data_IF_579543095139
#
_entry.id   IF_579543095139
#
_cell.length_a   1.000
_cell.length_b   1.000
_cell.length_c   1.000
_cell.angle_alpha   90.00
_cell.angle_beta   90.00
_cell.angle_gamma   90.00
#
_symmetry.space_group_name_H-M   'P 1'
#
loop_
_entity.id
_entity.type
_entity.pdbx_description
1 polymer ?
#
# COMPACT_ATOMS: atom_id res chain seq x y z
N UNK A 1 22.23 -2.05 24.99
CA UNK A 1 22.40 -1.05 24.21
C UNK A 1 21.77 0.61 25.06
N UNK A 2 22.88 1.22 24.70
CA UNK A 2 22.01 2.79 25.44
C UNK A 2 20.82 3.09 25.85
N UNK A 3 19.97 2.54 24.22
CA UNK A 3 18.49 2.63 24.38
C UNK A 3 17.72 2.03 25.68
N UNK A 4 17.97 0.86 26.31
CA UNK A 4 17.70 -0.16 27.61
C UNK A 4 17.69 0.78 28.67
N UNK A 5 18.98 1.86 29.08
CA UNK A 5 19.34 2.53 29.59
C UNK A 5 18.81 3.87 29.51
N UNK A 6 18.56 4.50 28.86
CA UNK A 6 18.08 5.86 28.53
C UNK A 6 16.72 5.67 27.90
N UNK A 7 15.71 4.67 27.86
CA UNK A 7 14.60 4.47 27.43
C UNK A 7 14.42 5.09 25.74
N UNK A 8 15.43 6.00 25.08
CA UNK A 8 15.43 5.97 23.59
C UNK A 8 15.70 5.55 22.84
N UNK A 9 15.05 5.52 22.00
CA UNK A 9 15.23 4.93 20.49
C UNK A 9 16.71 5.19 19.89
N UNK A 10 17.84 4.48 19.48
CA UNK A 10 18.77 4.74 18.97
C UNK A 10 19.27 5.29 17.74
N UNK A 11 18.20 6.32 17.20
CA UNK A 11 17.53 7.13 15.96
C UNK A 11 17.45 8.17 16.64
N UNK A 12 16.82 8.23 17.64
CA UNK A 12 16.16 9.29 18.93
C UNK A 12 17.72 10.19 19.49
N UNK A 13 18.78 8.99 19.34
CA UNK A 13 19.96 9.86 19.87
C UNK A 13 20.78 10.67 19.59
N UNK A 14 20.70 11.73 19.92
CA UNK A 14 22.24 12.53 19.49
C UNK A 14 23.30 12.62 20.54
N UNK A 15 24.45 11.92 19.87
CA UNK A 15 25.80 11.83 20.55
C UNK A 15 26.36 13.24 20.46
N UNK A 16 27.20 13.86 21.71
CA UNK A 16 27.93 14.44 21.13
C UNK A 16 29.51 14.16 22.20
N UNK A 17 30.24 14.46 21.34
CA UNK A 17 31.95 14.14 21.78
C UNK A 17 32.61 15.63 21.87
N UNK A 18 33.09 16.22 23.25
CA UNK A 18 33.97 17.07 23.39
C UNK A 18 32.89 18.10 22.51
N UNK A 19 31.81 18.85 22.74
CA UNK A 19 31.28 19.43 21.44
C UNK A 19 30.95 19.92 20.24
N UNK A 20 31.45 18.34 19.85
CA UNK A 20 30.98 17.87 18.69
C UNK A 20 30.12 17.18 18.31
N UNK A 21 28.98 17.18 17.44
CA UNK A 21 28.10 16.67 17.12
C UNK A 21 28.47 15.04 16.37
N UNK A 22 28.51 13.85 16.43
CA UNK A 22 28.68 12.98 15.82
C UNK A 22 27.59 11.82 15.53
N UNK A 23 27.94 12.01 14.03
CA UNK A 23 26.47 10.83 13.16
C UNK A 23 26.54 9.70 13.77
N UNK A 24 25.24 8.95 13.57
CA UNK A 24 24.80 8.02 14.83
C UNK A 24 25.67 6.78 13.66
N UNK A 25 26.09 6.66 12.84
CA UNK A 25 26.92 6.04 11.67
C UNK A 25 28.45 5.87 11.37
N UNK A 26 29.17 6.63 12.53
CA UNK A 26 30.71 7.19 12.61
C UNK A 26 30.76 6.37 13.56
N UNK A 27 32.03 5.45 13.54
CA UNK A 27 32.52 4.55 14.43
C UNK A 27 33.41 5.36 15.57
N UNK A 28 33.58 4.88 16.76
CA UNK A 28 34.05 5.44 17.71
C UNK A 28 35.57 5.76 17.71
N UNK A 29 36.40 5.01 17.74
CA UNK A 29 37.42 5.09 17.10
C UNK A 29 38.26 6.11 16.15
N UNK A 30 37.32 6.27 14.83
CA UNK A 30 37.45 7.52 14.02
C UNK A 30 37.23 8.91 15.03
N UNK A 31 36.08 8.64 15.43
CA UNK A 31 36.16 9.92 16.52
C UNK A 31 36.88 10.60 17.23
N UNK A 32 37.92 9.22 18.19
CA UNK A 32 38.77 9.75 18.79
C UNK A 32 38.28 9.25 19.95
N UNK A 33 37.19 8.98 20.26
CA UNK A 33 36.78 8.02 21.77
C UNK A 33 37.29 6.82 21.84
N UNK A 34 37.93 7.32 23.70
CA UNK A 34 38.82 6.54 24.24
C UNK A 34 38.24 6.00 25.24
N UNK A 35 38.64 4.84 25.96
CA UNK A 35 38.37 4.48 27.17
C UNK A 35 38.07 5.51 28.14
N UNK A 36 36.92 5.75 28.78
CA UNK A 36 36.28 6.68 30.03
C UNK A 36 36.85 8.16 29.58
N UNK A 37 36.26 8.09 28.34
CA UNK A 37 35.83 9.56 27.34
C UNK A 37 34.37 9.71 28.24
N UNK A 38 34.11 11.29 27.90
CA UNK A 38 32.69 11.40 28.68
C UNK A 38 32.21 11.95 26.82
N UNK A 39 30.93 11.34 26.74
CA UNK A 39 29.83 11.59 26.10
C UNK A 39 28.54 11.87 26.70
N UNK A 40 28.29 12.68 25.79
CA UNK A 40 26.94 13.34 25.84
C UNK A 40 25.78 13.03 25.19
N UNK A 41 24.58 12.62 25.61
CA UNK A 41 23.72 12.10 25.03
C UNK A 41 22.53 13.15 25.18
N UNK A 42 22.06 13.44 23.63
CA UNK A 42 20.56 14.35 24.01
C UNK A 42 19.61 13.86 22.91
N UNK A 43 18.31 13.72 23.62
CA UNK A 43 17.45 13.55 23.18
C UNK A 43 16.77 14.51 21.93
N UNK A 44 16.59 13.92 20.41
CA UNK A 44 16.52 14.64 19.28
C UNK A 44 15.06 14.77 19.41
N UNK A 45 14.33 15.68 19.71
CA UNK A 45 12.35 16.16 19.46
C UNK A 45 12.26 15.60 17.98
N UNK A 46 13.14 16.44 17.00
CA UNK A 46 13.04 16.48 15.64
C UNK A 46 13.12 15.04 14.74
N UNK A 47 14.19 14.63 15.17
CA UNK A 47 14.49 12.71 14.84
C UNK A 47 12.77 12.78 15.53
N UNK A 48 12.43 12.45 16.74
CA UNK A 48 11.23 11.13 16.97
C UNK A 48 10.16 11.39 15.65
N UNK A 49 10.16 13.43 15.79
CA UNK A 49 8.89 13.67 15.14
C UNK A 49 9.44 13.60 13.43
N UNK A 50 10.46 13.30 13.06
CA UNK A 50 10.53 12.67 11.51
C UNK A 50 9.63 10.96 11.90
N UNK A 51 10.13 10.24 12.24
CA UNK A 51 10.32 8.90 12.41
C UNK A 51 8.65 8.83 12.79
N UNK A 52 7.99 9.64 13.51
CA UNK A 52 6.30 9.28 13.47
C UNK A 52 5.80 9.84 12.35
N UNK A 53 6.01 10.71 11.45
CA UNK A 53 5.88 11.62 10.41
C UNK A 53 5.79 9.97 9.50
N UNK A 54 7.07 9.57 8.81
CA UNK A 54 7.22 8.39 8.71
C UNK A 54 6.61 6.66 8.63
N UNK A 55 6.77 6.71 9.95
CA UNK A 55 6.03 5.48 10.48
C UNK A 55 4.35 5.75 10.07
N UNK A 56 3.58 7.00 10.52
CA UNK A 56 2.27 7.43 9.55
C UNK A 56 2.16 7.31 8.45
N UNK A 57 3.33 7.20 7.64
CA UNK A 57 3.11 7.49 5.90
C UNK A 57 2.93 6.34 5.88
N UNK A 58 4.07 5.12 5.77
CA UNK A 58 4.81 3.92 5.93
C UNK A 58 3.22 2.89 6.53
N UNK A 59 2.14 3.22 7.62
CA UNK A 59 0.64 2.79 7.90
C UNK A 59 -0.19 2.76 7.13
N UNK A 60 -0.02 4.12 6.55
CA UNK A 60 -1.11 5.12 5.50
C UNK A 60 -0.91 4.12 4.54
N UNK A 61 0.17 4.12 3.48
CA UNK A 61 0.07 3.02 2.41
C UNK A 61 0.26 1.63 2.67
N UNK A 62 0.19 1.11 3.93
CA UNK A 62 0.40 -0.36 4.05
C UNK A 62 -1.50 -0.58 4.18
N UNK A 63 -2.38 0.40 5.15
CA UNK A 63 -3.49 0.43 5.17
C UNK A 63 -4.25 0.55 3.55
N UNK A 64 -3.43 1.50 2.71
CA UNK A 64 -3.79 1.48 1.52
C UNK A 64 -3.48 0.25 0.42
N UNK A 65 -2.41 -0.52 0.67
CA UNK A 65 -2.23 -2.04 0.10
C UNK A 65 -2.92 -2.79 0.35
N UNK A 66 -3.25 -3.14 1.87
CA UNK A 66 -4.53 -3.82 1.95
C UNK A 66 -5.99 -3.71 1.65
N UNK A 67 -5.85 -2.45 1.56
CA UNK A 67 -7.77 -2.15 1.05
C UNK A 67 -7.70 -2.59 -0.82
N UNK A 68 -6.20 -2.09 -1.55
CA UNK A 68 -6.12 -2.68 -2.78
C UNK A 68 -6.56 -4.17 -2.90
N UNK A 69 -5.95 -5.05 -2.57
CA UNK A 69 -5.58 -6.34 -2.13
C UNK A 69 -7.25 -7.09 -1.94
N UNK A 70 -7.52 -6.45 -0.71
CA UNK A 70 -9.02 -7.11 -0.70
C UNK A 70 -10.11 -6.45 -1.98
N UNK A 71 -9.94 -5.62 -2.38
CA UNK A 71 -10.94 -4.84 -3.59
C UNK A 71 -10.71 -6.36 -5.06
N UNK A 72 -8.99 -6.47 -4.70
CA UNK A 72 -8.55 -7.54 -6.03
C UNK A 72 -8.83 -8.46 -5.79
N UNK A 73 -9.40 -9.41 -4.56
CA UNK A 73 -9.90 -10.98 -4.18
C UNK A 73 -11.27 -10.60 -4.64
N UNK A 74 -12.48 -9.64 -4.31
CA UNK A 74 -14.03 -9.05 -4.90
C UNK A 74 -13.94 -8.99 -6.42
N UNK A 75 -12.90 -8.44 -7.18
CA UNK A 75 -12.71 -8.62 -8.91
C UNK A 75 -12.56 -9.52 -8.94
N UNK A 76 -12.03 -10.73 -8.36
CA UNK A 76 -11.44 -12.13 -9.11
C UNK A 76 -12.64 -13.07 -8.98
N UNK A 77 -13.16 -12.99 -7.65
CA UNK A 77 -14.55 -13.65 -7.49
C UNK A 77 -15.37 -13.26 -8.81
N UNK A 78 -15.89 -11.61 -9.03
CA UNK A 78 -16.15 -11.05 -10.43
C UNK A 78 -15.90 -11.80 -11.78
N UNK A 79 -14.62 -11.42 -12.17
CA UNK A 79 -14.15 -12.18 -13.34
C UNK A 79 -14.97 -13.81 -13.36
N UNK A 80 -14.34 -14.55 -12.17
CA UNK A 80 -15.17 -15.83 -12.47
C UNK A 80 -16.12 -15.86 -13.06
N UNK A 81 -17.35 -15.17 -12.38
CA UNK A 81 -18.58 -14.86 -12.95
C UNK A 81 -18.57 -14.51 -14.62
N UNK A 82 -18.18 -13.75 -14.87
CA UNK A 82 -17.80 -13.31 -16.06
C UNK A 82 -17.32 -14.36 -17.36
N UNK A 83 -16.27 -14.74 -16.47
CA UNK A 83 -16.03 -16.09 -17.79
C UNK A 83 -16.85 -16.94 -17.48
N UNK A 84 -17.83 -17.56 -16.58
CA UNK A 84 -18.54 -18.33 -16.90
C UNK A 84 -19.69 -17.69 -17.82
N UNK A 85 -20.32 -16.61 -17.76
CA UNK A 85 -21.53 -15.82 -18.47
C UNK A 85 -20.56 -15.85 -20.10
N UNK A 86 -19.31 -15.69 -20.46
CA UNK A 86 -18.76 -15.89 -21.56
C UNK A 86 -18.94 -16.95 -22.35
N UNK A 87 -18.72 -18.05 -21.45
CA UNK A 87 -18.52 -19.83 -21.83
C UNK A 87 -20.09 -19.50 -22.66
N UNK A 88 -20.85 -19.59 -21.64
CA UNK A 88 -22.41 -19.99 -22.00
C UNK A 88 -22.79 -19.16 -22.89
N UNK A 89 -22.38 -17.87 -23.53
CA UNK A 89 -22.81 -17.42 -24.58
C UNK A 89 -22.02 -18.08 -25.82
N UNK A 90 -21.20 -18.31 -25.40
CA UNK A 90 -19.85 -18.99 -26.95
C UNK A 90 -20.49 -20.34 -26.86
N UNK A 91 -21.04 -21.20 -26.39
CA UNK A 91 -21.70 -22.25 -26.22
C UNK A 91 -23.43 -22.22 -26.87
N UNK A 92 -23.80 -20.48 -27.74
CA UNK A 92 -25.13 -19.96 -28.06
C UNK A 92 -26.26 -20.36 -26.89
N UNK A 93 -25.99 -20.76 -25.43
CA UNK A 93 -26.79 -20.07 -24.40
C UNK A 93 -27.32 -18.91 -24.47
N UNK A 94 -28.26 -18.30 -24.08
CA UNK A 94 -28.51 -17.21 -23.54
C UNK A 94 -28.33 -16.67 -22.46
N UNK A 95 -28.06 -15.68 -22.03
CA UNK A 95 -28.07 -15.17 -20.82
C UNK A 95 -28.92 -13.99 -20.07
N UNK A 96 -29.12 -13.85 -18.64
CA UNK A 96 -30.52 -13.27 -18.44
C UNK A 96 -29.56 -11.51 -18.28
N UNK A 97 -30.27 -11.19 -19.27
CA UNK A 97 -29.60 -9.56 -19.10
C UNK A 97 -29.91 -8.93 -17.97
N UNK A 98 -30.23 -8.78 -16.80
CA UNK A 98 -30.25 -8.94 -15.37
C UNK A 98 -29.16 -9.75 -14.70
N UNK A 99 -28.77 -10.29 -14.69
CA UNK A 99 -27.66 -11.06 -14.32
C UNK A 99 -26.28 -10.22 -15.02
N UNK A 100 -26.09 -9.64 -16.35
CA UNK A 100 -24.89 -8.95 -16.95
C UNK A 100 -24.82 -7.78 -16.07
N UNK A 101 -26.54 -7.36 -15.98
CA UNK A 101 -26.25 -5.59 -15.24
C UNK A 101 -25.69 -5.27 -13.61
N UNK A 102 -26.34 -6.55 -13.12
CA UNK A 102 -25.84 -6.84 -11.82
C UNK A 102 -24.23 -6.72 -11.48
N UNK A 103 -23.97 -7.65 -12.90
CA UNK A 103 -22.35 -8.05 -12.64
C UNK A 103 -21.27 -6.69 -13.59
N UNK A 104 -22.04 -5.94 -14.39
CA UNK A 104 -21.46 -4.85 -14.74
C UNK A 104 -21.71 -3.65 -12.99
N UNK A 105 -22.62 -3.18 -12.56
CA UNK A 105 -23.09 -3.05 -11.90
C UNK A 105 -22.11 -2.90 -10.04
N UNK A 106 -21.82 -4.21 -10.29
CA UNK A 106 -21.17 -5.03 -9.01
C UNK A 106 -19.28 -4.49 -9.44
N UNK A 107 -19.16 -4.75 -10.54
CA UNK A 107 -17.96 -4.21 -11.16
C UNK A 107 -17.80 -2.88 -10.90
N UNK A 108 -18.56 -1.73 -11.57
CA UNK A 108 -18.41 -0.15 -10.91
C UNK A 108 -18.13 -0.14 -9.60
N UNK A 109 -18.96 -0.37 -8.69
CA UNK A 109 -19.01 -0.27 -7.25
C UNK A 109 -17.66 -0.48 -6.82
N UNK A 110 -16.29 -2.09 -6.72
CA UNK A 110 -15.34 -2.23 -6.91
C UNK A 110 -14.58 -1.15 -7.71
N UNK A 111 -14.87 -0.63 -9.14
CA UNK A 111 -14.05 0.80 -9.61
C UNK A 111 -13.91 2.06 -8.24
N UNK A 112 -15.00 2.45 -8.52
CA UNK A 112 -15.67 3.41 -7.09
C UNK A 112 -14.65 3.15 -5.94
N UNK A 113 -14.56 1.83 -5.11
CA UNK A 113 -13.87 1.83 -4.22
C UNK A 113 -12.27 1.74 -4.44
N UNK A 114 -11.80 1.26 -5.55
CA UNK A 114 -10.18 1.66 -6.28
C UNK A 114 -10.20 3.19 -6.19
N UNK A 115 -10.86 3.75 -6.82
CA UNK A 115 -10.76 5.38 -6.93
C UNK A 115 -10.98 6.28 -5.66
N UNK A 116 -11.63 5.97 -4.82
CA UNK A 116 -11.21 6.51 -3.12
C UNK A 116 -10.48 5.91 -2.57
N UNK A 117 -9.53 4.68 -2.66
CA UNK A 117 -8.35 4.55 -2.31
C UNK A 117 -7.00 6.16 -2.29
N UNK A 118 -6.48 6.84 -1.68
CA UNK A 118 -5.91 7.56 -1.17
C UNK A 118 -4.21 6.89 -1.53
N UNK A 119 -3.47 6.48 -2.73
CA UNK A 119 -2.32 6.05 -3.53
C UNK A 119 -1.73 6.58 -3.74
N UNK A 120 -0.10 6.36 -3.20
CA UNK A 120 0.93 7.08 -3.51
C UNK A 120 1.83 6.02 -4.31
N UNK A 121 2.66 6.19 -5.24
CA UNK A 121 4.10 5.49 -5.54
C UNK A 121 3.68 3.94 -5.77
N UNK A 122 3.97 3.08 -5.53
CA UNK A 122 3.51 1.20 -5.28
C UNK A 122 2.10 0.98 -5.50
N UNK A 123 1.42 2.07 -4.45
CA UNK A 123 0.13 1.37 -4.18
C UNK A 123 -0.81 2.15 -5.48
N UNK A 124 -0.07 2.80 -6.15
CA UNK A 124 -1.10 3.73 -7.21
C UNK A 124 -0.72 3.13 -8.43
N UNK A 125 0.41 2.05 -8.18
CA UNK A 125 0.72 0.98 -9.81
C UNK A 125 -0.21 0.21 -9.35
N UNK A 126 -0.76 -0.55 -8.60
CA UNK A 126 -1.62 -1.95 -7.82
C UNK A 126 -2.74 -1.05 -8.49
N UNK A 127 -3.16 0.04 -7.70
CA UNK A 127 -4.69 0.37 -8.30
C UNK A 127 -4.92 0.77 -9.62
N UNK A 128 -3.84 1.41 -10.32
CA UNK A 128 -4.00 1.50 -11.94
C UNK A 128 -3.98 0.09 -12.63
N UNK A 129 -3.38 -0.78 -12.00
CA UNK A 129 -3.53 -2.71 -12.75
C UNK A 129 -4.97 -3.05 -12.66
N UNK A 130 -5.40 -2.43 -11.30
CA UNK A 130 -6.77 -3.21 -11.14
C UNK A 130 -7.81 -2.85 -11.76
N UNK A 131 -7.33 -1.17 -11.71
CA UNK A 131 -9.10 -0.51 -12.75
C UNK A 131 -9.15 -1.07 -14.32
N UNK A 132 -7.79 -1.64 -14.83
CA UNK A 132 -7.76 -1.91 -16.27
C UNK A 132 -8.49 -3.70 -16.04
N UNK A 133 -8.45 -3.92 -14.96
CA UNK A 133 -8.20 -5.21 -15.24
C UNK A 133 -10.46 -5.22 -15.00
N UNK A 134 -10.39 -4.65 -14.14
CA UNK A 134 -12.04 -4.03 -14.12
C UNK A 134 -12.65 -3.83 -15.59
N UNK A 135 -11.33 -2.43 -16.18
CA UNK A 135 -12.12 -2.08 -17.58
C UNK A 135 -12.57 -3.06 -18.49
N UNK A 136 -11.40 -4.21 -18.50
CA UNK A 136 -11.74 -5.27 -19.52
C UNK A 136 -13.03 -6.00 -19.62
N UNK A 137 -13.23 -6.65 -17.57
CA UNK A 137 -14.06 -7.42 -17.68
C UNK A 137 -15.72 -6.65 -17.90
N UNK A 138 -15.81 -4.93 -17.65
CA UNK A 138 -16.68 -4.65 -18.43
C UNK A 138 -16.73 -4.48 -19.45
N UNK A 139 -15.83 -4.26 -20.32
CA UNK A 139 -16.07 -4.55 -21.87
C UNK A 139 -16.21 -6.24 -22.32
N UNK A 140 -15.70 -7.02 -21.72
CA UNK A 140 -16.05 -8.44 -22.20
C UNK A 140 -17.25 -8.02 -21.51
N UNK A 141 -18.66 -8.06 -21.22
CA UNK A 141 -19.59 -7.92 -20.66
C UNK A 141 -20.81 -7.40 -21.70
N UNK A 142 -20.10 -6.06 -21.98
CA UNK A 142 -20.81 -5.50 -22.75
C UNK A 142 -20.81 -5.92 -24.26
N UNK A 143 -19.66 -6.66 -24.47
CA UNK A 143 -20.04 -7.71 -25.49
C UNK A 143 -20.52 -9.30 -25.42
N UNK A 144 -20.64 -9.73 -24.47
CA UNK A 144 -21.61 -10.38 -24.18
C UNK A 144 -23.48 -10.11 -24.44
N UNK A 145 -23.49 -8.59 -23.73
CA UNK A 145 -24.98 -8.01 -23.78
C UNK A 145 -25.15 -7.74 -25.09
N UNK A 146 -24.23 -7.71 -25.91
CA UNK A 146 -24.52 -7.21 -27.43
C UNK A 146 -24.77 -8.68 -28.05
N UNK A 147 -24.29 -9.32 -27.98
CA UNK A 147 -24.38 -10.97 -28.61
C UNK A 147 -25.79 -11.72 -27.90
N UNK A 148 -26.12 -11.09 -27.09
CA UNK A 148 -27.71 -11.86 -26.62
C UNK A 148 -28.36 -10.80 -26.39
N UNK A 149 -28.76 -9.81 -27.68
CA UNK A 149 -29.68 -9.14 -28.11
C UNK A 149 -29.86 -9.10 -29.09
#
# INVERSE_FOLDING_TARGET
MMSEKTGLHHEDQKVLYKGKEMDSKAFLDMSGVKDRSKLVLLEDPDAQAKRLIEQRRADKAHRASKSVSRISLDVDKLATKVSALEAIVRKGGKVVEADVVALTEALMTELVKLDAIAADGEVKAQRRLQEKRVQKYVETLDVIRAKNA
#
